data_IF_997810548593
#
_entry.id   IF_997810548593
#
_cell.length_a   1.000
_cell.length_b   1.000
_cell.length_c   1.000
_cell.angle_alpha   90.00
_cell.angle_beta   90.00
_cell.angle_gamma   90.00
#
_symmetry.space_group_name_H-M   'P 1'
#
loop_
_entity.id
_entity.type
_entity.pdbx_description
1 polymer ?
#
# COMPACT_ATOMS: atom_id res chain seq x y z
N UNK A 1 0.49 11.07 4.11
CA UNK A 1 0.18 11.46 2.35
C UNK A 1 0.47 10.07 1.94
N UNK A 2 -0.40 9.92 0.97
CA UNK A 2 -0.57 8.88 0.36
C UNK A 2 -1.03 8.80 -0.99
N UNK A 3 -0.27 8.10 -2.26
CA UNK A 3 -0.90 8.13 -3.66
C UNK A 3 -1.98 7.49 -3.72
N UNK A 4 -3.07 7.58 -4.48
CA UNK A 4 -4.70 6.42 -4.78
C UNK A 4 -4.19 6.40 -6.05
N UNK A 5 -4.30 4.86 -6.81
CA UNK A 5 -4.52 4.16 -8.17
C UNK A 5 -5.34 3.79 -8.23
N UNK A 6 -6.47 4.08 -9.96
CA UNK A 6 -7.17 3.11 -10.18
C UNK A 6 -7.07 2.26 -10.93
N UNK A 7 -6.73 2.61 -11.87
CA UNK A 7 -5.78 1.79 -13.08
C UNK A 7 -4.79 1.58 -14.16
N UNK A 8 -4.50 1.10 -14.66
CA UNK A 8 -3.18 0.57 -15.21
C UNK A 8 -2.63 2.22 -15.56
N UNK A 9 -3.34 3.02 -15.96
CA UNK A 9 -2.64 4.57 -16.58
C UNK A 9 -1.76 5.64 -15.77
N UNK A 10 -2.55 5.42 -14.43
CA UNK A 10 -2.09 5.99 -12.84
C UNK A 10 -0.79 5.04 -12.68
N UNK A 11 -0.78 3.77 -12.60
CA UNK A 11 0.61 3.03 -12.68
C UNK A 11 1.74 3.13 -13.69
N UNK A 12 1.46 3.80 -14.82
CA UNK A 12 2.53 3.70 -15.88
C UNK A 12 2.64 5.46 -15.78
N UNK A 13 2.29 6.06 -15.12
CA UNK A 13 2.31 8.12 -14.99
C UNK A 13 3.50 8.02 -13.73
N UNK A 14 2.83 7.10 -12.21
CA UNK A 14 3.42 7.10 -11.23
C UNK A 14 5.00 6.42 -11.91
N UNK A 15 5.47 4.93 -12.53
CA UNK A 15 6.64 5.02 -13.12
C UNK A 15 7.39 6.01 -13.87
N UNK A 16 6.80 6.71 -14.53
CA UNK A 16 7.08 7.84 -15.25
C UNK A 16 7.93 8.98 -14.50
N UNK A 17 6.84 9.71 -13.49
CA UNK A 17 7.68 10.56 -12.68
C UNK A 17 8.14 9.92 -11.70
N UNK A 18 8.24 8.77 -10.97
CA UNK A 18 8.95 7.82 -10.00
C UNK A 18 10.53 8.49 -10.31
N UNK A 19 11.34 8.96 -10.98
CA UNK A 19 12.59 9.30 -11.19
C UNK A 19 12.44 10.64 -10.12
N UNK A 20 11.55 11.74 -10.90
CA UNK A 20 11.53 12.95 -10.42
C UNK A 20 11.31 13.44 -8.73
N UNK A 21 10.66 12.33 -8.07
CA UNK A 21 10.26 12.20 -6.26
C UNK A 21 11.88 12.11 -5.56
N UNK A 22 13.02 12.00 -6.35
CA UNK A 22 14.19 12.40 -5.66
C UNK A 22 14.51 11.38 -4.44
N UNK A 23 14.00 11.80 -2.86
CA UNK A 23 14.60 11.33 -1.96
C UNK A 23 12.81 10.47 -1.87
N UNK A 24 12.28 10.73 -1.76
CA UNK A 24 10.83 10.27 -1.76
C UNK A 24 10.36 9.16 -2.67
N UNK A 25 11.15 8.84 -3.65
CA UNK A 25 11.48 7.40 -5.00
C UNK A 25 11.11 6.15 -4.67
N UNK A 26 9.70 5.27 -5.00
CA UNK A 26 9.15 4.28 -4.73
C UNK A 26 10.31 3.34 -5.07
N UNK A 27 10.52 2.25 -4.53
CA UNK A 27 11.26 0.73 -4.53
C UNK A 27 10.41 0.57 -6.30
N UNK A 28 11.44 0.01 -6.68
CA UNK A 28 10.98 -1.11 -8.22
C UNK A 28 10.22 -2.40 -7.64
N UNK A 29 10.08 -2.74 -6.44
CA UNK A 29 9.01 -3.51 -5.95
C UNK A 29 7.68 -2.99 -5.58
N UNK A 30 7.91 -2.27 -5.13
CA UNK A 30 6.74 -1.42 -4.99
C UNK A 30 5.58 -1.15 -6.36
N UNK A 31 6.28 -0.36 -7.43
CA UNK A 31 5.84 0.01 -8.77
C UNK A 31 5.28 -1.52 -9.15
N UNK A 32 6.17 -2.35 -9.18
CA UNK A 32 5.98 -3.33 -9.53
C UNK A 32 4.84 -4.72 -8.98
N UNK A 33 4.60 -4.49 -7.68
CA UNK A 33 3.67 -4.70 -6.79
C UNK A 33 1.92 -4.43 -7.65
N UNK A 34 2.37 -2.68 -7.69
CA UNK A 34 1.28 -1.85 -8.24
C UNK A 34 1.10 -2.22 -9.63
N UNK A 35 1.63 -2.79 -10.05
CA UNK A 35 1.54 -3.17 -11.34
C UNK A 35 0.55 -4.17 -11.40
N UNK A 36 1.36 -5.76 -10.43
CA UNK A 36 0.44 -6.50 -10.55
C UNK A 36 -0.96 -6.74 -10.06
N UNK A 37 -1.19 -6.16 -9.40
CA UNK A 37 -1.94 -5.89 -8.50
C UNK A 37 -3.11 -5.58 -9.47
N UNK A 38 -3.26 -4.16 -10.43
CA UNK A 38 -4.03 -3.93 -11.50
C UNK A 38 -3.73 -4.72 -12.53
N UNK A 39 -3.05 -5.89 -12.67
CA UNK A 39 -3.22 -6.67 -14.25
C UNK A 39 -4.00 -8.14 -13.77
N UNK A 40 -3.90 -8.04 -12.28
CA UNK A 40 -4.38 -9.58 -12.31
C UNK A 40 -6.06 -9.45 -11.53
N UNK A 41 -5.72 -8.15 -10.98
CA UNK A 41 -7.28 -8.62 -10.32
C UNK A 41 -8.16 -7.36 -11.10
N UNK A 42 -9.68 -7.66 -11.35
CA UNK A 42 -10.59 -6.88 -11.76
C UNK A 42 -11.25 -5.90 -11.38
N UNK A 43 -10.57 -4.93 -11.47
CA UNK A 43 -10.70 -3.76 -10.53
C UNK A 43 -11.67 -3.27 -11.10
N UNK A 44 -12.97 -2.62 -10.26
CA UNK A 44 -13.90 -1.94 -10.19
C UNK A 44 -14.06 -0.54 -9.69
N UNK A 45 -14.80 0.31 -10.24
CA UNK A 45 -15.34 1.51 -9.84
C UNK A 45 -14.62 1.82 -7.91
N UNK A 46 -15.07 1.18 -7.21
CA UNK A 46 -15.03 0.61 -5.84
C UNK A 46 -13.66 0.37 -5.53
N UNK A 47 -12.52 -0.11 -6.24
CA UNK A 47 -11.07 -0.49 -5.82
C UNK A 47 -10.07 0.61 -6.06
N UNK A 48 -9.14 0.41 -5.39
CA UNK A 48 -7.83 0.99 -5.78
C UNK A 48 -6.64 0.42 -4.96
N UNK A 49 -5.59 0.87 -5.64
CA UNK A 49 -4.17 0.73 -4.50
C UNK A 49 -3.84 1.97 -3.97
N UNK A 50 -3.49 1.86 -2.45
CA UNK A 50 -3.06 2.87 -1.68
C UNK A 50 -1.48 2.74 -1.25
N UNK A 51 -0.73 3.81 -1.85
CA UNK A 51 1.01 3.72 -1.53
C UNK A 51 0.93 5.05 -0.61
N UNK A 52 1.35 3.97 0.74
CA UNK A 52 1.88 5.46 1.51
C UNK A 52 3.11 5.54 1.47
N UNK A 53 3.42 7.36 1.21
CA UNK A 53 4.45 7.98 0.96
C UNK A 53 5.57 7.60 1.86
N UNK A 54 5.27 7.80 3.62
CA UNK A 54 5.72 7.80 4.61
C UNK A 54 5.74 6.78 5.15
N UNK A 55 6.70 6.59 5.92
CA UNK A 55 6.60 5.24 7.21
C UNK A 55 5.83 5.08 7.85
N UNK A 56 4.43 4.20 8.03
CA UNK A 56 3.39 4.08 8.80
C UNK A 56 3.58 2.82 9.93
N UNK A 57 2.83 3.23 11.24
CA UNK A 57 2.66 1.52 11.84
C UNK A 57 2.00 0.59 11.09
N UNK A 58 2.05 -0.49 11.14
CA UNK A 58 1.45 -1.49 10.58
C UNK A 58 -0.05 -2.08 11.65
N UNK A 59 -0.78 -1.25 11.90
CA UNK A 59 -2.12 -0.52 12.37
C UNK A 59 -3.19 -0.62 11.42
N UNK A 60 -4.26 -1.34 11.41
CA UNK A 60 -5.03 -1.26 11.13
C UNK A 60 -6.13 0.39 10.94
N UNK A 61 -6.41 0.39 12.16
CA UNK A 61 -6.79 2.12 13.17
C UNK A 61 -6.10 2.72 12.66
N UNK A 62 -4.58 3.32 12.88
CA UNK A 62 -3.95 4.40 12.37
C UNK A 62 -4.31 4.55 10.76
N UNK A 63 -4.19 3.18 9.95
CA UNK A 63 -4.65 3.32 8.42
C UNK A 63 -5.45 3.48 8.33
N UNK A 64 -6.74 3.73 8.98
CA UNK A 64 -8.34 4.07 8.62
C UNK A 64 -8.26 5.71 8.72
N UNK A 65 -7.39 5.97 9.81
CA UNK A 65 -7.62 7.18 10.16
C UNK A 65 -6.42 8.04 9.08
N UNK A 66 -5.30 7.69 8.62
CA UNK A 66 -4.87 8.14 7.30
C UNK A 66 -5.40 8.56 6.50
N UNK A 67 -6.35 6.90 5.86
CA UNK A 67 -7.41 7.62 5.10
C UNK A 67 -8.72 8.01 4.86
N UNK A 68 -8.94 7.95 6.32
CA UNK A 68 -10.06 9.07 6.44
C UNK A 68 -11.70 8.49 5.69
N UNK A 69 -11.79 6.94 6.37
CA UNK A 69 -12.56 5.73 5.76
C UNK A 69 -13.55 5.93 6.74
N UNK A 70 -13.92 6.83 7.83
CA UNK A 70 -15.13 6.21 8.51
C UNK A 70 -16.23 6.99 7.90
N UNK A 71 -16.95 6.66 8.05
CA UNK A 71 -17.55 5.37 9.35
C UNK A 71 -18.09 4.16 8.90
N UNK A 72 -17.28 3.75 7.59
CA UNK A 72 -16.86 2.10 7.14
C UNK A 72 -16.61 1.46 7.55
N UNK A 73 -17.01 0.02 7.46
CA UNK A 73 -16.72 -1.31 8.21
C UNK A 73 -15.71 -1.56 7.90
N UNK A 74 -14.45 -2.08 7.89
CA UNK A 74 -12.93 -2.46 6.78
C UNK A 74 -12.85 -3.93 7.70
N UNK A 75 -13.03 -5.03 6.41
CA UNK A 75 -12.32 -6.39 6.73
C UNK A 75 -10.93 -6.51 6.75
N UNK A 76 -10.11 -7.12 6.79
CA UNK A 76 -8.71 -7.06 6.51
C UNK A 76 -8.27 -8.66 6.12
N UNK A 77 -8.03 -8.76 5.03
CA UNK A 77 -8.05 -10.07 4.07
C UNK A 77 -6.46 -10.65 4.52
N UNK A 78 -6.49 -11.61 5.44
CA UNK A 78 -4.98 -11.65 5.63
C UNK A 78 -3.76 -12.87 5.09
N UNK A 79 -4.96 -13.28 4.08
CA UNK A 79 -4.22 -14.36 2.93
C UNK A 79 -3.81 -12.96 1.87
N UNK A 80 -3.91 -11.87 2.14
CA UNK A 80 -3.31 -11.35 0.75
C UNK A 80 -2.25 -10.53 1.22
N UNK A 81 -1.29 -11.13 2.13
CA UNK A 81 -0.38 -10.17 2.60
C UNK A 81 0.93 -10.58 1.65
N UNK A 82 1.49 -8.77 1.50
CA UNK A 82 2.56 -8.63 0.44
C UNK A 82 3.76 -8.84 1.07
N UNK A 83 4.43 -9.26 0.95
CA UNK A 83 6.21 -9.25 0.95
C UNK A 83 7.13 -8.22 -0.29
N UNK A 84 7.27 -7.09 0.19
CA UNK A 84 7.64 -6.14 -1.15
C UNK A 84 8.98 -5.94 -0.84
N UNK A 85 9.75 -6.54 -2.54
CA UNK A 85 11.39 -6.10 -2.22
C UNK A 85 11.14 -4.37 -2.10
N UNK A 86 11.93 -4.05 -0.70
CA UNK A 86 12.43 -2.20 -0.55
C UNK A 86 13.93 -2.51 -1.39
N UNK A 87 14.25 -0.97 -1.07
CA UNK A 87 15.88 -0.63 -1.51
C UNK A 87 16.81 -1.17 -0.21
N UNK A 88 17.84 -2.09 -1.07
CA UNK A 88 18.82 -2.24 0.16
C UNK A 88 19.25 -1.49 0.86
N UNK A 89 20.04 -1.57 2.42
CA UNK A 89 20.75 -0.48 2.77
C UNK A 89 19.57 0.75 3.64
N UNK A 90 18.02 0.53 3.25
CA UNK A 90 17.10 1.24 4.55
C UNK A 90 16.61 1.25 5.37
N UNK A 91 16.64 1.82 6.25
CA UNK A 91 15.76 1.56 7.39
C UNK A 91 14.29 1.03 7.50
N UNK A 92 13.72 0.99 6.52
CA UNK A 92 12.32 0.70 6.02
C UNK A 92 12.17 -0.76 5.55
N UNK A 93 11.30 -1.37 5.46
CA UNK A 93 10.87 -2.50 5.26
C UNK A 93 9.09 -2.33 4.95
N UNK A 94 8.98 -2.91 3.48
CA UNK A 94 8.35 -2.12 2.64
C UNK A 94 7.03 -3.82 2.79
N UNK A 95 5.64 -3.51 2.99
CA UNK A 95 4.78 -4.53 3.11
C UNK A 95 3.16 -3.83 2.85
N UNK A 96 1.94 -4.84 2.68
CA UNK A 96 1.02 -4.41 1.88
C UNK A 96 0.05 -5.92 2.37
N UNK A 97 -1.23 -5.49 2.21
CA UNK A 97 -2.35 -6.25 2.60
C UNK A 97 -3.62 -5.78 1.95
N UNK A 98 -4.72 -6.05 1.85
CA UNK A 98 -6.05 -5.90 1.55
C UNK A 98 -7.04 -5.54 1.94
N UNK A 99 -7.53 -4.63 2.55
CA UNK A 99 -8.86 -4.07 2.79
C UNK A 99 -10.06 -4.38 2.38
N UNK A 100 -11.13 -4.22 2.53
CA UNK A 100 -12.41 -4.37 2.16
C UNK A 100 -13.71 -3.59 2.87
N UNK A 101 -14.26 -2.38 1.95
CA UNK A 101 -15.08 -1.83 2.89
C UNK A 101 -16.40 -2.63 3.12
N UNK A 102 -16.80 -3.09 3.89
CA UNK A 102 -18.14 -4.21 3.87
C UNK A 102 -19.17 -3.32 2.62
N UNK A 103 -19.91 -2.05 3.01
CA UNK A 103 -21.27 -1.55 2.95
C UNK A 103 -20.64 -1.34 1.15
N UNK A 104 -19.67 -1.09 0.59
CA UNK A 104 -19.66 -1.03 -1.12
C UNK A 104 -18.87 -2.26 -2.12
N UNK A 105 -18.43 -3.08 -0.94
CA UNK A 105 -17.61 -4.57 -1.70
C UNK A 105 -16.24 -3.72 -1.98
N UNK A 106 -15.80 -2.67 -2.03
CA UNK A 106 -14.64 -1.87 -2.79
C UNK A 106 -13.21 -2.39 -1.98
N UNK A 107 -12.28 -3.09 -2.65
CA UNK A 107 -11.44 -3.37 -2.30
C UNK A 107 -10.10 -2.24 -2.19
N UNK A 108 -9.76 -1.98 -1.12
CA UNK A 108 -8.42 -1.06 -1.22
C UNK A 108 -6.80 -2.23 -0.25
N UNK A 109 -6.47 -1.92 -1.94
CA UNK A 109 -4.93 -2.68 -1.80
C UNK A 109 -3.90 -1.94 -1.36
N UNK A 110 -3.31 -2.11 0.14
CA UNK A 110 -2.87 -0.61 0.49
C UNK A 110 -0.99 -1.70 0.47
N UNK A 111 -0.40 -0.52 0.11
CA UNK A 111 1.01 -0.64 0.31
C UNK A 111 1.87 0.41 1.21
N UNK A 112 2.57 -0.17 2.03
CA UNK A 112 3.38 0.78 2.62
C UNK A 112 4.65 0.34 3.21
N UNK A 113 5.47 1.32 4.07
CA UNK A 113 6.64 0.86 4.54
C UNK A 113 6.48 1.25 6.11
N UNK A 114 7.52 0.51 6.73
CA UNK A 114 7.83 0.51 8.05
C UNK A 114 8.74 0.70 8.60
N UNK A 115 9.38 1.13 9.38
CA UNK A 115 10.55 1.56 10.00
C UNK A 115 10.94 0.22 11.31
N UNK A 116 12.21 -0.17 10.20
CA UNK A 116 12.64 -2.00 11.47
C UNK A 116 12.48 -1.61 12.26
N UNK A 117 12.83 -0.89 13.33
CA UNK A 117 11.93 -1.09 14.94
C UNK A 117 11.14 -1.41 14.76
N UNK A 118 9.76 -0.72 13.82
CA UNK A 118 8.15 -1.04 14.47
C UNK A 118 8.12 -2.36 13.68
N UNK A 119 8.84 -3.04 12.94
CA UNK A 119 8.92 -3.98 12.39
C UNK A 119 9.15 -5.20 13.53
N UNK A 120 10.25 -5.42 14.44
CA UNK A 120 10.73 -6.18 15.49
C UNK A 120 9.57 -6.21 16.40
N UNK A 121 8.55 -5.41 16.68
CA UNK A 121 8.05 -5.36 17.82
C UNK A 121 6.76 -6.04 17.04
N UNK A 122 6.68 -7.21 15.95
CA UNK A 122 5.40 -7.72 15.13
C UNK A 122 6.06 -9.19 15.54
N UNK A 123 7.27 -9.46 15.64
CA UNK A 123 7.85 -10.82 16.03
C UNK A 123 8.31 -11.22 17.35
N UNK A 124 8.29 -10.24 17.75
CA UNK A 124 8.52 -10.56 19.42
C UNK A 124 7.50 -10.74 20.38
N UNK A 125 7.17 -11.73 20.63
CA UNK A 125 6.44 -12.44 21.75
C UNK A 125 7.65 -12.36 22.89
#
# INVERSE_FOLDING_TARGET
MYLKLTNESEVRLLRQINSLLGKKKLPNGVLGTARRIIEKEHFTVHDCIVIFMNPIKNDTIGICDELRIYPYTVETDEDYIMNIKGQKGTEVEWSGYMIRIKETGGRIYLIYSMRKQDVKKRDGL
#
